data_IF_634680247752
#
_entry.id   IF_634680247752
#
_cell.length_a   1.000
_cell.length_b   1.000
_cell.length_c   1.000
_cell.angle_alpha   90.00
_cell.angle_beta   90.00
_cell.angle_gamma   90.00
#
_symmetry.space_group_name_H-M   'P 1'
#
loop_
_entity.id
_entity.type
_entity.pdbx_description
1 polymer ?
#
# COMPACT_ATOMS: atom_id res chain seq x y z
N UNK A 1 15.21 24.01 5.81
CA UNK A 1 15.73 22.26 5.95
C UNK A 1 14.44 21.54 5.52
N UNK A 2 14.63 20.92 4.70
CA UNK A 2 13.77 20.05 3.67
C UNK A 2 13.80 18.62 4.52
N UNK A 3 13.04 18.36 5.39
CA UNK A 3 12.91 17.08 6.07
C UNK A 3 12.02 16.40 4.98
N UNK A 4 13.04 15.14 4.49
CA UNK A 4 12.44 14.65 3.66
C UNK A 4 12.56 12.99 4.94
N UNK A 5 11.49 13.08 5.68
CA UNK A 5 11.10 11.99 6.24
C UNK A 5 10.65 10.78 5.17
N UNK A 6 11.00 9.64 4.72
CA UNK A 6 10.64 8.47 4.36
C UNK A 6 9.44 8.24 5.28
N UNK A 7 8.03 8.46 4.92
CA UNK A 7 7.30 7.22 5.19
C UNK A 7 7.55 5.83 5.37
N UNK A 8 8.44 5.35 6.04
CA UNK A 8 9.01 4.19 5.97
C UNK A 8 7.83 3.29 6.31
N UNK A 9 7.11 2.10 5.42
CA UNK A 9 6.50 1.09 5.64
C UNK A 9 7.43 0.27 6.40
N UNK A 10 7.48 0.15 8.10
CA UNK A 10 8.10 -0.24 8.81
C UNK A 10 8.26 -1.93 8.38
N UNK A 11 9.37 -2.33 7.28
CA UNK A 11 9.17 -3.85 6.94
C UNK A 11 10.17 -4.06 8.48
N UNK A 12 9.30 -4.59 9.72
CA UNK A 12 9.78 -5.59 10.75
C UNK A 12 10.97 -6.53 10.23
N UNK A 13 12.56 -5.95 10.56
CA UNK A 13 13.28 -6.24 10.69
C UNK A 13 13.55 -7.45 11.61
N UNK A 14 14.10 -8.73 11.15
CA UNK A 14 14.00 -9.72 12.11
C UNK A 14 13.46 -10.45 13.41
N UNK A 15 13.02 -11.80 12.71
CA UNK A 15 13.75 -12.97 13.51
C UNK A 15 13.98 -13.82 12.76
N UNK A 16 14.93 -14.97 12.44
CA UNK A 16 14.83 -16.16 12.31
C UNK A 16 14.69 -17.14 12.97
N UNK A 17 14.31 -18.65 12.16
CA UNK A 17 14.08 -19.42 12.47
C UNK A 17 13.04 -19.69 13.26
N UNK A 18 11.91 -20.40 12.38
CA UNK A 18 11.73 -21.84 12.85
C UNK A 18 11.11 -22.60 11.56
N UNK A 19 10.55 -23.96 12.00
CA UNK A 19 10.74 -24.62 11.18
C UNK A 19 9.31 -25.44 9.56
N UNK A 20 9.68 -25.65 9.16
CA UNK A 20 8.91 -26.45 7.77
C UNK A 20 7.51 -27.25 8.92
N UNK A 21 6.71 -27.53 8.69
CA UNK A 21 5.31 -27.98 8.70
C UNK A 21 4.38 -28.04 7.48
N UNK A 22 4.72 -29.17 6.91
CA UNK A 22 3.70 -30.11 5.99
C UNK A 22 2.37 -30.13 6.19
N UNK A 23 1.49 -29.22 5.55
CA UNK A 23 -0.11 -30.00 5.98
C UNK A 23 -0.48 -29.84 4.45
N UNK A 24 -0.50 -30.71 3.89
CA UNK A 24 -1.56 -31.15 3.30
C UNK A 24 -3.10 -30.74 3.13
N UNK A 25 -3.41 -29.74 2.50
CA UNK A 25 -5.32 -30.07 2.79
C UNK A 25 -5.64 -29.24 1.13
N UNK A 26 -5.53 -30.60 1.03
CA UNK A 26 -6.76 -30.21 -0.66
C UNK A 26 -7.95 -30.11 -0.61
N UNK A 27 -8.43 -28.57 -0.89
CA UNK A 27 -9.72 -27.88 -0.50
C UNK A 27 -9.76 -27.50 -2.03
N UNK A 28 -10.21 -27.92 -3.00
CA UNK A 28 -11.03 -27.23 -4.07
C UNK A 28 -11.98 -26.66 -3.83
N UNK A 29 -12.07 -25.28 -3.69
CA UNK A 29 -12.84 -24.21 -3.78
C UNK A 29 -12.71 -23.40 -4.92
N UNK A 30 -14.04 -23.40 -5.66
CA UNK A 30 -13.84 -21.97 -6.46
C UNK A 30 -13.68 -20.94 -6.37
N UNK A 31 -12.59 -20.37 -7.04
CA UNK A 31 -11.29 -19.25 -7.01
C UNK A 31 -12.55 -17.97 -7.36
N UNK A 32 -12.66 -17.63 -5.98
CA UNK A 32 -13.78 -16.00 -6.45
C UNK A 32 -12.01 -15.07 -6.70
N UNK A 33 -11.93 -13.86 -7.53
CA UNK A 33 -10.61 -13.20 -7.76
C UNK A 33 -10.42 -12.05 -6.50
N UNK A 34 -10.06 -13.17 -5.65
CA UNK A 34 -9.92 -11.94 -4.49
C UNK A 34 -9.12 -10.68 -4.71
N UNK A 35 -9.09 -10.31 -5.58
CA UNK A 35 -8.39 -8.77 -5.92
C UNK A 35 -7.95 -8.19 -4.45
N UNK A 36 -6.95 -7.64 -3.49
CA UNK A 36 -6.51 -6.69 -2.85
C UNK A 36 -7.20 -5.69 -2.71
N UNK A 37 -8.36 -6.46 -1.63
CA UNK A 37 -9.50 -5.22 -1.04
C UNK A 37 -9.03 -4.12 -0.67
N UNK A 38 -9.99 -3.38 -1.04
CA UNK A 38 -9.14 -1.87 0.07
C UNK A 38 -9.03 -2.17 1.30
N UNK A 39 -9.29 -3.06 2.40
CA UNK A 39 -9.44 -3.70 3.70
C UNK A 39 -7.67 -4.00 3.53
N UNK A 40 -7.54 -5.07 2.77
CA UNK A 40 -6.22 -5.47 2.67
C UNK A 40 -5.02 -4.16 2.42
N UNK A 41 -5.36 -3.22 1.63
CA UNK A 41 -4.32 -2.09 1.14
C UNK A 41 -4.19 -1.34 2.49
N UNK A 42 -5.11 -1.24 3.66
CA UNK A 42 -5.17 -0.60 4.31
C UNK A 42 -4.09 -0.80 5.89
N UNK A 43 -4.27 -2.28 5.64
CA UNK A 43 -3.20 -2.66 6.29
C UNK A 43 -2.41 -2.80 6.09
N UNK A 44 -1.27 -2.21 5.14
CA UNK A 44 -0.55 -2.36 4.59
C UNK A 44 0.76 -0.77 5.15
N UNK A 45 -0.28 0.02 6.00
CA UNK A 45 0.36 0.86 6.48
C UNK A 45 0.46 0.83 8.29
N UNK A 46 2.06 0.99 8.81
CA UNK A 46 2.38 0.78 9.79
C UNK A 46 1.98 1.87 10.65
N UNK A 47 1.32 3.36 10.76
CA UNK A 47 0.58 3.89 11.68
C UNK A 47 -0.86 4.42 11.01
N UNK A 48 -1.65 4.20 11.10
CA UNK A 48 -3.07 4.22 10.82
C UNK A 48 -3.53 5.68 11.09
N UNK A 49 -3.11 6.19 12.21
CA UNK A 49 -3.16 7.42 13.10
C UNK A 49 -2.76 8.56 12.08
N UNK A 50 -1.51 8.44 12.05
CA UNK A 50 -0.94 9.31 10.96
C UNK A 50 -1.07 9.32 9.45
N UNK A 51 -1.53 8.18 9.00
CA UNK A 51 -1.78 8.26 7.44
C UNK A 51 -3.25 8.98 7.35
N UNK A 52 -3.92 8.76 7.98
CA UNK A 52 -5.65 9.16 8.36
C UNK A 52 -5.11 11.02 8.60
N UNK A 53 -4.39 11.71 9.14
CA UNK A 53 -4.20 12.90 8.99
C UNK A 53 -4.08 13.11 7.39
N UNK A 54 -2.54 12.52 7.05
CA UNK A 54 -1.90 12.92 5.78
C UNK A 54 -3.08 12.59 4.49
N UNK A 55 -4.02 11.48 4.71
CA UNK A 55 -5.01 11.11 3.70
C UNK A 55 -5.85 11.97 3.53
N UNK A 56 -6.28 12.89 5.07
CA UNK A 56 -7.45 13.94 4.40
C UNK A 56 -6.83 15.13 3.95
N UNK A 57 -5.93 15.21 4.45
CA UNK A 57 -4.85 16.58 3.44
C UNK A 57 -4.92 15.91 1.86
N UNK A 58 -4.60 15.01 1.74
CA UNK A 58 -4.31 14.39 0.76
C UNK A 58 -5.78 14.85 -0.42
N UNK A 59 -6.78 13.77 0.12
CA UNK A 59 -8.18 13.62 -0.33
C UNK A 59 -8.62 15.75 -0.51
N UNK A 60 -8.52 16.48 0.27
CA UNK A 60 -8.82 17.98 0.23
C UNK A 60 -7.86 18.50 -0.94
N UNK A 61 -6.67 17.78 -1.11
CA UNK A 61 -5.44 18.22 -2.60
C UNK A 61 -6.19 17.81 -3.81
N UNK A 62 -6.91 16.52 -3.71
CA UNK A 62 -7.07 15.84 -4.65
C UNK A 62 -8.63 15.43 -4.91
N UNK A 63 -9.57 16.07 -4.39
CA UNK A 63 -11.06 15.72 -4.68
C UNK A 63 -11.30 14.98 -5.79
N UNK A 64 -11.25 14.68 -6.85
CA UNK A 64 -10.86 13.76 -7.92
C UNK A 64 -10.77 12.57 -7.36
N UNK A 65 -9.94 11.77 -6.94
CA UNK A 65 -8.98 11.11 -6.55
C UNK A 65 -9.78 10.43 -5.06
N UNK A 66 -10.66 11.26 -4.28
CA UNK A 66 -11.18 10.87 -2.51
C UNK A 66 -11.76 9.86 -2.25
N UNK A 67 -12.63 9.23 -3.46
CA UNK A 67 -13.43 7.78 -3.39
C UNK A 67 -12.57 7.03 -2.86
N UNK A 68 -12.99 6.11 -1.88
CA UNK A 68 -12.10 4.79 -1.74
C UNK A 68 -11.69 3.96 -2.68
N UNK A 69 -13.44 3.98 -3.58
CA UNK A 69 -13.15 3.05 -4.69
C UNK A 69 -12.00 3.65 -6.02
N UNK A 70 -12.22 5.07 -5.93
CA UNK A 70 -10.92 5.38 -6.86
C UNK A 70 -9.75 5.22 -6.55
N UNK A 71 -9.30 5.40 -5.19
CA UNK A 71 -7.90 5.22 -4.93
C UNK A 71 -8.01 3.77 -4.70
N UNK A 72 -8.60 3.11 -4.21
CA UNK A 72 -7.99 1.69 -4.31
C UNK A 72 -7.81 0.69 -5.88
N UNK A 73 -8.38 1.76 -6.73
CA UNK A 73 -8.31 1.34 -8.34
C UNK A 73 -7.44 1.65 -8.64
N UNK A 74 -6.89 3.11 -8.54
CA UNK A 74 -5.44 3.67 -8.86
C UNK A 74 -4.65 3.08 -8.50
N UNK A 75 -4.58 2.64 -7.26
CA UNK A 75 -3.36 2.00 -6.47
C UNK A 75 -2.91 0.69 -7.12
N UNK A 76 -4.05 -0.22 -7.27
CA UNK A 76 -3.99 -1.67 -7.80
C UNK A 76 -3.17 -1.32 -9.59
N UNK A 77 -3.46 -0.22 -9.86
CA UNK A 77 -3.22 -0.22 -11.18
C UNK A 77 -1.62 0.46 -11.37
N UNK A 78 -1.25 1.15 -10.66
CA UNK A 78 0.19 1.75 -10.15
C UNK A 78 1.21 0.57 -9.86
N UNK A 79 0.16 -0.05 -8.91
CA UNK A 79 1.70 -1.51 -8.23
C UNK A 79 1.41 -2.54 -9.38
N UNK A 80 0.77 -2.70 -10.78
CA UNK A 80 0.25 -3.48 -11.61
C UNK A 80 -0.55 -4.79 -11.20
N UNK A 81 -1.13 -4.73 -10.32
CA UNK A 81 -1.71 -5.58 -9.81
C UNK A 81 -3.12 -6.10 -10.65
N UNK A 82 -3.24 -6.78 -11.59
CA UNK A 82 -4.55 -6.75 -12.68
C UNK A 82 -4.37 -8.29 -11.54
N UNK A 83 -5.39 -8.84 -12.14
CA UNK A 83 -6.35 -10.24 -11.84
C UNK A 83 -5.61 -11.10 -10.96
N UNK A 84 -3.96 -11.22 -11.16
CA UNK A 84 -2.98 -12.19 -10.45
C UNK A 84 -2.73 -11.30 -8.85
N UNK A 85 -2.82 -10.11 -8.82
CA UNK A 85 -2.76 -9.45 -7.22
C UNK A 85 -3.17 -9.72 -6.28
N UNK A 86 -4.52 -11.18 -6.26
CA UNK A 86 -5.14 -11.69 -5.71
C UNK A 86 -4.34 -12.92 -5.27
N UNK A 87 -3.18 -13.11 -5.30
CA UNK A 87 -2.30 -14.34 -4.93
C UNK A 87 -1.07 -14.12 -4.14
N UNK A 88 -0.62 -12.58 -3.75
CA UNK A 88 -0.14 -12.05 -3.04
C UNK A 88 -0.11 -12.13 -1.81
N UNK A 89 0.40 -13.15 -0.82
CA UNK A 89 0.66 -12.61 0.72
C UNK A 89 1.03 -11.12 0.75
N UNK A 90 0.90 -10.96 2.31
CA UNK A 90 1.05 -9.19 2.77
C UNK A 90 2.38 -9.28 2.72
N UNK A 91 3.56 -9.76 2.53
CA UNK A 91 4.68 -9.51 3.11
C UNK A 91 5.51 -9.29 0.76
N UNK A 92 4.68 -9.88 -0.12
CA UNK A 92 5.39 -9.75 -1.18
C UNK A 92 4.36 -8.24 -1.99
N UNK A 93 3.12 -8.28 -1.09
CA UNK A 93 2.78 -6.86 -1.67
C UNK A 93 3.43 -5.75 -0.89
N UNK A 94 4.28 -6.21 0.29
CA UNK A 94 4.72 -4.79 0.84
C UNK A 94 5.49 -4.60 0.15
N UNK A 95 6.43 -5.78 -0.19
CA UNK A 95 7.66 -5.63 -1.51
C UNK A 95 7.11 -4.88 -2.82
N UNK A 96 5.60 -5.25 -3.28
CA UNK A 96 5.82 -4.52 -4.34
C UNK A 96 5.54 -3.29 -4.42
N UNK A 97 4.66 -2.77 -3.33
CA UNK A 97 4.47 -1.29 -2.68
C UNK A 97 5.46 -0.47 -2.52
N UNK A 98 6.74 -1.36 -1.87
CA UNK A 98 8.11 -0.74 -1.39
C UNK A 98 8.93 -0.43 -2.72
N UNK A 99 9.12 -1.14 -3.64
CA UNK A 99 9.14 -1.37 -4.91
C UNK A 99 8.65 0.11 -6.01
N UNK A 100 7.47 0.28 -5.76
CA UNK A 100 6.84 1.27 -6.53
C UNK A 100 7.17 2.34 -6.18
N UNK A 101 6.97 2.78 -4.82
CA UNK A 101 7.69 4.09 -4.24
C UNK A 101 8.77 4.45 -4.44
N UNK A 102 9.96 3.49 -4.12
CA UNK A 102 11.24 3.71 -4.85
C UNK A 102 11.20 4.26 -6.44
N UNK A 103 10.19 4.03 -6.82
CA UNK A 103 10.49 4.00 -8.71
C UNK A 103 9.80 5.95 -8.51
N UNK A 104 8.23 5.82 -7.80
CA UNK A 104 8.01 6.95 -8.28
C UNK A 104 8.89 8.11 -7.36
N UNK A 105 9.91 7.54 -6.15
CA UNK A 105 10.65 8.72 -6.03
C UNK A 105 11.92 9.05 -6.89
N UNK A 106 12.13 8.25 -7.62
CA UNK A 106 13.46 8.14 -8.64
C UNK A 106 12.71 8.92 -9.61
N UNK A 107 11.32 8.77 -10.11
CA UNK A 107 10.91 9.36 -11.42
C UNK A 107 10.41 11.09 -11.25
N UNK A 108 10.13 11.01 -9.50
CA UNK A 108 9.90 12.54 -8.55
C UNK A 108 8.06 12.49 -9.18
N UNK A 109 7.51 11.35 -9.47
CA UNK A 109 6.15 11.37 -9.06
C UNK A 109 5.90 11.36 -7.49
N UNK A 110 5.72 12.29 -7.20
CA UNK A 110 5.41 12.85 -5.93
C UNK A 110 4.41 13.68 -5.25
N UNK A 111 4.17 13.34 -3.86
CA UNK A 111 3.30 14.73 -4.10
C UNK A 111 3.51 15.49 -2.13
N UNK A 112 3.05 16.58 -2.51
CA UNK A 112 3.11 17.71 -0.81
C UNK A 112 2.22 17.63 -0.54
N UNK A 113 1.74 16.93 0.89
CA UNK A 113 0.77 16.76 2.00
C UNK A 113 1.17 17.50 3.33
N UNK A 114 0.60 18.49 3.64
CA UNK A 114 1.18 19.26 4.91
C UNK A 114 2.39 19.10 5.39
N UNK A 115 3.31 19.66 4.43
CA UNK A 115 5.07 19.41 4.56
C UNK A 115 5.80 18.25 4.40
N UNK A 116 4.60 17.69 4.42
CA UNK A 116 5.33 15.71 3.96
C UNK A 116 6.03 15.47 2.51
N UNK A 117 7.18 14.87 1.62
CA UNK A 117 6.98 14.44 0.73
C UNK A 117 6.75 12.96 0.13
N UNK A 118 5.57 12.69 -0.12
CA UNK A 118 5.56 11.37 -0.20
C UNK A 118 5.50 10.97 -1.57
N UNK A 119 5.32 9.63 -1.69
CA UNK A 119 5.53 9.05 -3.29
C UNK A 119 3.80 8.94 -3.51
N UNK A 120 4.01 9.15 -4.83
CA UNK A 120 2.19 9.18 -5.15
C UNK A 120 1.68 8.08 -4.37
N UNK A 121 1.58 6.75 -4.98
CA UNK A 121 0.95 5.23 -4.14
C UNK A 121 1.43 5.70 -2.83
N UNK A 122 1.96 5.77 -1.95
CA UNK A 122 2.45 5.97 -0.60
C UNK A 122 1.27 6.78 0.04
N UNK A 123 0.72 8.12 -0.79
CA UNK A 123 -0.09 9.04 -0.37
C UNK A 123 -1.17 8.73 -0.45
N UNK A 124 -1.74 8.35 -1.31
CA UNK A 124 -2.97 7.15 -1.91
C UNK A 124 -3.57 6.18 -1.14
N UNK A 125 -2.21 5.77 -0.57
CA UNK A 125 -2.62 4.40 0.79
C UNK A 125 -3.20 4.94 2.07
N UNK A 126 -2.09 6.07 2.25
CA UNK A 126 -2.65 6.98 3.68
C UNK A 126 -4.43 7.41 3.23
N UNK A 127 -4.28 8.17 1.92
CA UNK A 127 -5.96 8.43 1.80
C UNK A 127 -7.33 7.39 2.05
N UNK A 128 -6.55 5.99 1.71
CA UNK A 128 -7.59 5.03 1.97
C UNK A 128 -7.87 4.69 3.29
N UNK A 129 -7.09 5.23 4.33
CA UNK A 129 -7.11 5.05 5.77
C UNK A 129 -8.14 6.46 6.32
N UNK A 130 -9.58 5.86 6.76
CA UNK A 130 -10.34 6.61 7.40
C UNK A 130 -10.59 6.49 8.73
#
# INVERSE_FOLDING_TARGET
MHKTRRFVLSCLAGAPGLPFMLHSGFGFGAGESCEPSAATLRCLVADPRRARVLGDSYRAQFPAEAHPGVLSGLIRSSLGLGSRGALLDQAALLAVVDARTRAEFGAGDIVRVDGWVLARTEARLCALCE
#
